data_IF_357164303195
#
_entry.id   IF_357164303195
#
_cell.length_a   1.000
_cell.length_b   1.000
_cell.length_c   1.000
_cell.angle_alpha   90.00
_cell.angle_beta   90.00
_cell.angle_gamma   90.00
#
_symmetry.space_group_name_H-M   'P 1'
#
loop_
_entity.id
_entity.type
_entity.pdbx_description
1 polymer ?
#
# COMPACT_ATOMS: atom_id res chain seq x y z
N UNK A 1 26.96 -1.36 -40.67
CA UNK A 1 27.05 -1.51 -39.34
C UNK A 1 26.33 -0.54 -38.97
N UNK A 2 26.16 0.58 -39.34
CA UNK A 2 25.41 1.84 -38.28
C UNK A 2 23.73 1.51 -38.25
N UNK A 3 23.28 0.65 -39.24
CA UNK A 3 21.84 0.41 -39.41
C UNK A 3 21.04 -1.14 -38.66
N UNK A 4 22.74 -1.74 -38.35
CA UNK A 4 22.75 -2.58 -37.38
C UNK A 4 22.58 -2.64 -36.05
N UNK A 5 23.36 -1.62 -35.43
CA UNK A 5 23.63 -1.07 -34.23
C UNK A 5 22.21 0.04 -34.12
N UNK A 6 21.55 0.58 -34.91
CA UNK A 6 20.31 1.06 -34.39
C UNK A 6 19.05 0.71 -34.21
N UNK A 7 18.98 -0.42 -34.58
CA UNK A 7 18.16 -1.38 -34.82
C UNK A 7 18.06 -2.65 -33.42
N UNK A 8 19.51 -3.37 -33.33
CA UNK A 8 19.67 -3.66 -31.77
C UNK A 8 19.28 -2.53 -30.53
N UNK A 9 19.68 -1.04 -30.64
CA UNK A 9 19.34 -0.04 -29.93
C UNK A 9 17.95 0.19 -29.84
N UNK A 10 17.06 0.12 -30.69
CA UNK A 10 15.44 0.30 -30.52
C UNK A 10 15.19 -0.85 -30.16
N UNK A 11 15.68 -2.59 -30.36
CA UNK A 11 14.82 -3.91 -29.34
C UNK A 11 15.19 -3.51 -28.22
N UNK A 12 16.37 -3.09 -27.73
CA UNK A 12 17.04 -3.17 -26.34
C UNK A 12 15.74 -1.95 -25.50
N UNK A 13 15.95 -0.96 -26.05
CA UNK A 13 14.77 0.35 -25.54
C UNK A 13 13.78 -0.39 -25.37
N UNK A 14 13.11 -0.65 -26.26
CA UNK A 14 12.02 -1.49 -25.98
C UNK A 14 11.57 -2.84 -24.97
N UNK A 15 12.46 -3.36 -25.17
CA UNK A 15 12.97 -4.61 -23.93
C UNK A 15 12.70 -3.89 -22.79
N UNK A 16 13.63 -2.94 -22.19
CA UNK A 16 13.68 -2.32 -21.23
C UNK A 16 12.33 -1.66 -20.92
N UNK A 17 11.58 -0.90 -21.62
CA UNK A 17 10.09 -0.37 -21.53
C UNK A 17 9.16 -1.35 -21.11
N UNK A 18 9.40 -2.53 -21.61
CA UNK A 18 8.38 -3.66 -21.44
C UNK A 18 8.30 -4.18 -20.39
N UNK A 19 9.87 -4.32 -19.75
CA UNK A 19 10.17 -4.76 -18.24
C UNK A 19 10.08 -4.25 -17.64
N UNK A 20 9.99 -2.78 -17.65
CA UNK A 20 9.41 -1.97 -16.65
C UNK A 20 8.10 -1.71 -16.05
N UNK A 21 7.73 -1.66 -17.62
CA UNK A 21 6.14 -1.65 -17.73
C UNK A 21 5.13 -2.67 -16.77
N UNK A 22 5.90 -4.36 -16.76
CA UNK A 22 5.71 -5.55 -15.62
C UNK A 22 5.91 -5.32 -14.94
N UNK A 23 7.10 -4.87 -14.34
CA UNK A 23 7.36 -4.44 -13.29
C UNK A 23 6.93 -3.61 -12.54
N UNK A 24 6.31 -2.86 -13.04
CA UNK A 24 5.80 -1.68 -12.38
C UNK A 24 3.92 -2.32 -12.16
N UNK A 25 3.47 -3.23 -13.28
CA UNK A 25 1.95 -3.87 -12.79
C UNK A 25 2.08 -5.12 -11.87
N UNK A 26 3.56 -5.51 -11.54
CA UNK A 26 3.85 -6.79 -10.44
C UNK A 26 3.70 -5.94 -9.16
N UNK A 27 4.20 -4.63 -9.09
CA UNK A 27 4.12 -3.93 -8.15
C UNK A 27 2.86 -3.27 -7.26
N UNK A 28 1.94 -2.61 -8.10
CA UNK A 28 0.71 -2.77 -8.28
C UNK A 28 -0.38 -3.28 -7.96
N UNK A 29 -0.09 -4.31 -8.09
CA UNK A 29 -0.60 -6.06 -8.09
C UNK A 29 -0.84 -6.52 -6.55
N UNK A 30 0.76 -6.12 -6.15
CA UNK A 30 0.69 -6.88 -4.83
C UNK A 30 0.40 -5.65 -3.60
N UNK A 31 0.64 -3.96 -4.06
CA UNK A 31 0.11 -3.25 -2.83
C UNK A 31 -1.39 -3.17 -3.19
N UNK A 32 -2.42 -4.15 -3.99
CA UNK A 32 -3.30 -4.08 -4.42
C UNK A 32 -3.80 -5.21 -2.89
N UNK A 33 -2.87 -6.59 -3.14
CA UNK A 33 -3.13 -7.33 -2.38
C UNK A 33 -3.12 -7.26 -1.38
N UNK A 34 -2.26 -6.72 -0.69
CA UNK A 34 -2.17 -5.63 0.75
C UNK A 34 -3.15 -5.26 0.98
N UNK A 35 -3.62 -4.16 0.49
CA UNK A 35 -4.59 -3.16 1.09
C UNK A 35 -5.56 -3.76 0.89
N UNK A 36 -6.23 -4.71 0.24
CA UNK A 36 -7.27 -6.01 0.35
C UNK A 36 -7.47 -6.88 1.88
N UNK A 37 -6.03 -6.75 1.52
CA UNK A 37 -5.56 -7.83 3.15
C UNK A 37 -5.51 -7.25 4.23
N UNK A 38 -5.23 -5.97 4.72
CA UNK A 38 -5.22 -5.13 5.45
C UNK A 38 -6.77 -4.65 5.41
N UNK A 39 -7.30 -5.00 4.43
CA UNK A 39 -9.31 -4.10 4.79
C UNK A 39 -9.91 -4.65 5.22
N UNK A 40 -9.77 -6.22 4.94
CA UNK A 40 -10.59 -7.65 5.48
C UNK A 40 -10.45 -7.91 7.15
N UNK A 41 -8.74 -7.26 7.03
CA UNK A 41 -8.37 -7.92 8.73
C UNK A 41 -9.08 -7.05 9.36
N UNK A 42 -9.06 -5.77 9.07
CA UNK A 42 -9.43 -3.92 9.85
C UNK A 42 -10.77 -4.55 10.25
N UNK A 43 -11.55 -4.86 9.09
CA UNK A 43 -12.75 -5.03 9.19
C UNK A 43 -13.42 -6.00 10.14
N UNK A 44 -12.55 -7.25 10.08
CA UNK A 44 -13.09 -8.35 10.73
C UNK A 44 -12.52 -7.95 12.48
N UNK A 45 -12.01 -7.41 12.58
CA UNK A 45 -11.22 -7.03 14.09
C UNK A 45 -11.79 -5.91 14.29
N UNK A 46 -11.78 -4.84 13.66
CA UNK A 46 -12.99 -3.66 14.63
C UNK A 46 -14.38 -3.72 14.14
N UNK A 47 -14.51 -4.59 13.12
CA UNK A 47 -16.24 -4.83 12.90
C UNK A 47 -17.21 -3.85 13.37
N UNK A 48 -17.82 -3.42 14.87
CA UNK A 48 -18.55 -2.50 14.92
C UNK A 48 -18.28 -1.72 15.86
N UNK A 49 -16.92 -1.37 16.14
CA UNK A 49 -16.12 -0.52 16.88
C UNK A 49 -16.50 1.14 16.43
N UNK A 50 -17.18 1.76 17.69
CA UNK A 50 -17.66 3.03 17.12
C UNK A 50 -16.16 3.71 17.56
N UNK A 51 -15.46 3.72 18.24
CA UNK A 51 -14.39 4.65 18.91
C UNK A 51 -13.19 4.18 18.56
N UNK A 52 -11.92 4.51 18.46
CA UNK A 52 -10.65 4.09 18.50
C UNK A 52 -10.18 4.39 19.71
N UNK A 53 -9.80 3.54 20.63
CA UNK A 53 -8.83 3.58 21.62
C UNK A 53 -7.36 3.43 21.78
N UNK A 54 -6.81 3.84 22.68
CA UNK A 54 -5.26 4.04 22.27
C UNK A 54 -4.91 1.88 22.05
N UNK A 55 -5.66 1.73 23.19
CA UNK A 55 -5.18 0.46 23.66
C UNK A 55 -5.49 -0.83 22.49
N UNK A 56 -6.52 -0.61 21.91
CA UNK A 56 -7.24 -1.14 20.40
C UNK A 56 -6.29 -0.94 19.43
N UNK A 57 -5.42 0.37 19.41
CA UNK A 57 -5.32 0.56 18.28
C UNK A 57 -3.20 0.19 18.25
N UNK A 58 -3.07 0.27 19.59
CA UNK A 58 -1.92 -0.75 20.16
C UNK A 58 -2.00 -2.03 19.79
N UNK A 59 -2.57 -2.62 19.79
CA UNK A 59 -3.23 -4.30 19.69
C UNK A 59 -3.18 -4.73 18.63
N UNK A 60 -3.87 -3.36 17.54
CA UNK A 60 -4.29 -3.87 16.13
C UNK A 60 -3.20 -3.69 15.63
N UNK A 61 -1.89 -2.76 15.70
CA UNK A 61 -0.52 -2.22 15.14
C UNK A 61 -0.10 -3.72 15.66
N UNK A 62 -0.10 -4.39 16.66
CA UNK A 62 0.79 -5.49 17.04
C UNK A 62 0.48 -6.72 15.96
N UNK A 63 -0.88 -7.10 16.12
CA UNK A 63 -0.91 -8.18 15.55
C UNK A 63 -0.60 -7.65 13.67
N UNK A 64 -1.22 -6.72 12.96
CA UNK A 64 -0.75 -6.40 11.63
C UNK A 64 0.83 -6.89 11.56
N UNK A 65 1.37 -6.29 12.78
CA UNK A 65 3.19 -6.69 12.45
C UNK A 65 3.41 -8.04 12.49
N UNK A 66 3.10 -8.77 13.47
CA UNK A 66 2.35 -10.27 13.37
C UNK A 66 2.18 -10.70 12.19
N UNK A 67 1.17 -10.24 11.70
CA UNK A 67 0.26 -11.14 10.10
C UNK A 67 0.75 -10.57 8.78
N UNK A 68 1.65 -9.20 8.48
CA UNK A 68 1.66 -8.77 7.37
C UNK A 68 2.86 -8.35 7.20
N UNK A 69 3.68 -7.39 7.99
CA UNK A 69 5.30 -7.47 8.03
C UNK A 69 5.64 -8.61 7.78
N UNK A 70 5.68 -9.94 8.11
CA UNK A 70 6.41 -11.01 8.06
C UNK A 70 6.05 -11.66 7.34
N UNK A 71 4.93 -11.89 6.41
CA UNK A 71 4.63 -12.56 5.28
C UNK A 71 4.50 -11.47 4.34
N UNK A 72 4.47 -10.27 3.88
CA UNK A 72 4.17 -9.90 2.85
C UNK A 72 5.16 -8.31 2.27
N UNK A 73 6.20 -9.27 2.90
CA UNK A 73 7.45 -7.91 2.99
C UNK A 73 7.58 -6.46 2.78
N UNK A 74 7.09 -6.07 3.79
CA UNK A 74 6.58 -4.83 4.19
C UNK A 74 7.86 -3.98 4.91
N UNK A 75 8.70 -3.07 4.32
CA UNK A 75 10.03 -2.66 4.56
C UNK A 75 9.58 -1.37 6.04
N UNK A 76 8.65 -0.64 5.63
CA UNK A 76 8.27 0.28 7.15
C UNK A 76 6.42 -0.17 7.08
N UNK A 77 6.13 -0.48 8.76
CA UNK A 77 4.38 0.15 8.76
C UNK A 77 4.22 1.04 10.09
N UNK A 78 3.14 1.82 10.06
CA UNK A 78 3.29 2.98 11.03
C UNK A 78 1.75 3.03 10.88
N UNK A 79 1.07 2.57 12.17
CA UNK A 79 -0.36 2.66 12.86
C UNK A 79 -0.40 3.96 13.90
N UNK A 80 -0.90 5.10 13.32
CA UNK A 80 -1.26 5.95 14.21
C UNK A 80 -3.14 6.56 13.91
N UNK A 81 -3.36 6.80 14.97
CA UNK A 81 -4.46 7.76 15.57
C UNK A 81 -4.31 9.18 15.19
N UNK A 82 -5.38 9.16 14.45
CA UNK A 82 -5.43 11.06 14.15
C UNK A 82 -6.14 11.44 15.34
N UNK A 83 -7.83 11.10 15.46
CA UNK A 83 -8.80 11.14 15.75
C UNK A 83 -9.55 9.89 16.81
N UNK A 84 -10.71 10.05 17.53
CA UNK A 84 -11.01 8.57 18.38
C UNK A 84 -11.84 8.17 17.28
N UNK A 85 -11.90 8.32 15.97
CA UNK A 85 -13.02 7.81 14.94
C UNK A 85 -12.22 7.57 13.69
N UNK A 86 -10.52 7.89 13.70
CA UNK A 86 -9.95 8.10 12.02
C UNK A 86 -8.26 7.88 12.66
N UNK A 87 -8.07 6.27 11.84
CA UNK A 87 -6.42 5.51 11.94
C UNK A 87 -6.37 6.26 10.88
N UNK A 88 -4.77 6.44 10.54
CA UNK A 88 -3.86 6.32 9.69
C UNK A 88 -3.14 4.90 9.36
N UNK A 89 -2.51 4.31 8.50
CA UNK A 89 -1.83 3.49 8.23
C UNK A 89 -0.71 4.09 6.86
N UNK A 90 0.40 4.06 7.07
CA UNK A 90 1.44 3.99 6.88
C UNK A 90 2.14 2.69 6.62
N UNK A 91 2.86 2.54 5.12
CA UNK A 91 3.40 1.04 4.93
C UNK A 91 3.59 1.12 3.73
N UNK A 92 5.51 0.86 3.76
CA UNK A 92 6.42 0.83 2.30
C UNK A 92 6.76 -0.52 2.02
N UNK A 93 6.70 -0.64 0.65
CA UNK A 93 6.65 -2.20 -0.15
C UNK A 93 7.31 -1.55 -1.37
N UNK A 94 8.62 -2.37 -1.89
CA UNK A 94 9.53 -2.23 -3.09
C UNK A 94 9.85 -0.64 -3.10
N UNK A 95 9.80 0.51 -2.33
CA UNK A 95 10.17 1.70 -2.16
C UNK A 95 8.80 2.50 -2.55
N UNK A 96 7.59 2.25 -2.72
CA UNK A 96 6.52 3.01 -2.58
C UNK A 96 6.03 2.97 -1.25
N UNK A 97 5.36 4.10 -1.12
CA UNK A 97 4.55 4.42 0.14
C UNK A 97 2.81 4.98 -0.23
N UNK A 98 2.65 3.82 0.92
CA UNK A 98 1.17 3.88 0.86
C UNK A 98 -0.14 3.81 1.83
N UNK A 99 -0.64 4.63 1.97
CA UNK A 99 -1.38 5.74 3.04
C UNK A 99 -3.03 5.14 3.16
N UNK A 100 -3.32 4.46 4.26
CA UNK A 100 -4.72 4.08 4.06
C UNK A 100 -5.33 4.92 5.67
N UNK A 101 -6.36 5.35 5.51
CA UNK A 101 -7.60 6.12 6.12
C UNK A 101 -8.75 5.01 6.40
N UNK A 102 -8.54 4.69 7.96
CA UNK A 102 -9.78 4.07 8.86
C UNK A 102 -10.47 4.93 9.68
N UNK A 103 -12.05 4.91 9.20
CA UNK A 103 -12.90 5.80 9.51
C UNK A 103 -13.86 5.04 10.22
N UNK A 104 -14.43 5.38 10.90
CA UNK A 104 -15.88 4.47 11.98
C UNK A 104 -16.39 5.62 11.85
N UNK A 105 -17.49 5.65 10.90
CA UNK A 105 -19.00 5.91 10.69
C UNK A 105 -20.61 5.47 10.77
N UNK A 106 -20.94 5.83 10.87
CA UNK A 106 -22.17 5.69 11.66
C UNK A 106 -22.25 4.04 12.14
N UNK A 107 -20.93 3.59 13.02
CA UNK A 107 -21.19 2.18 13.81
C UNK A 107 -20.51 1.51 12.96
N UNK A 108 -20.19 1.44 11.71
CA UNK A 108 -19.05 0.93 10.86
C UNK A 108 -17.72 1.39 10.45
N UNK A 109 -17.15 0.64 10.59
CA UNK A 109 -15.67 0.82 9.56
C UNK A 109 -15.62 0.80 8.42
N UNK A 110 -14.92 1.88 8.01
CA UNK A 110 -14.62 2.23 6.84
C UNK A 110 -13.31 2.61 6.19
N UNK A 111 -12.85 1.68 5.44
CA UNK A 111 -11.20 1.97 5.04
C UNK A 111 -11.11 2.85 3.63
N UNK A 112 -10.46 4.17 3.59
CA UNK A 112 -10.30 5.11 2.67
C UNK A 112 -8.75 5.24 2.02
N UNK A 113 -8.47 4.29 0.70
CA UNK A 113 -7.35 4.43 0.27
C UNK A 113 -7.04 5.85 -0.28
N UNK A 114 -6.39 6.53 0.46
CA UNK A 114 -5.93 8.13 0.14
C UNK A 114 -4.96 7.81 -1.18
N UNK A 115 -5.61 7.89 -2.33
CA UNK A 115 -4.80 8.09 -3.65
C UNK A 115 -3.43 9.15 -2.97
N UNK A 116 -2.14 8.34 -3.58
CA UNK A 116 -1.12 8.55 -3.56
C UNK A 116 -0.96 9.69 -4.68
N UNK A 117 -1.22 10.62 -5.16
CA UNK A 117 -0.98 11.00 -6.13
C UNK A 117 0.85 10.74 -6.50
N UNK A 118 1.49 9.88 -7.37
CA UNK A 118 2.38 9.85 -7.54
C UNK A 118 2.31 11.19 -8.39
N UNK A 119 2.87 12.60 -7.49
CA UNK A 119 3.25 13.42 -8.77
C UNK A 119 4.61 12.73 -9.64
N UNK A 120 3.81 12.31 -10.73
CA UNK A 120 4.92 12.19 -11.68
C UNK A 120 5.54 13.42 -12.28
N UNK A 121 6.78 13.56 -11.95
CA UNK A 121 7.92 13.72 -12.97
C UNK A 121 7.50 15.16 -13.73
N UNK A 122 6.65 16.13 -13.71
CA UNK A 122 6.32 17.09 -14.94
C UNK A 122 7.63 18.40 -14.03
N UNK A 123 9.07 17.80 -14.77
CA UNK A 123 9.26 19.42 -15.05
C UNK A 123 11.13 18.32 -15.55
#
# INVERSE_FOLDING_TARGET
MTSAVFVAAMITFLIFVTVENLRRDFLFRNIKMINEGLRQFISEYLGDTRRFDIFMVKHLRERIMEDFVQKEGLETFELSMIDSSTLKIVYEIDGEVEELNVTTDFGRVEIKENPFFHEADYY
#
